data_IF_675466305701
#
_entry.id   IF_675466305701
#
_cell.length_a   1.000
_cell.length_b   1.000
_cell.length_c   1.000
_cell.angle_alpha   90.00
_cell.angle_beta   90.00
_cell.angle_gamma   90.00
#
_symmetry.space_group_name_H-M   'P 1'
#
loop_
_entity.id
_entity.type
_entity.pdbx_description
1 polymer ?
#
# COMPACT_ATOMS: atom_id res chain seq x y z
N UNK A 1 -11.30 2.94 16.92
CA UNK A 1 -9.47 1.85 16.39
C UNK A 1 -9.64 1.32 15.37
N UNK A 2 -8.83 0.80 14.40
CA UNK A 2 -8.88 0.25 13.17
C UNK A 2 -8.06 -0.99 13.68
N UNK A 3 -7.96 -2.32 12.62
CA UNK A 3 -7.15 -3.45 12.71
C UNK A 3 -5.99 -3.10 11.65
N UNK A 4 -5.53 -4.04 11.31
CA UNK A 4 -4.13 -4.11 10.39
C UNK A 4 -4.83 -3.94 9.09
N UNK A 5 -5.59 -4.53 8.15
CA UNK A 5 -6.36 -3.99 6.67
C UNK A 5 -7.10 -2.84 6.95
N UNK A 6 -6.88 -2.31 7.96
CA UNK A 6 -7.67 -0.86 8.01
C UNK A 6 -9.50 -0.90 8.03
N UNK A 7 -10.15 -2.21 8.67
CA UNK A 7 -11.29 -1.98 8.79
C UNK A 7 -11.80 -1.56 10.41
N UNK A 8 -12.66 -0.49 10.48
CA UNK A 8 -13.28 -0.02 11.50
C UNK A 8 -13.33 -1.14 12.51
N UNK A 9 -12.78 -1.39 13.43
CA UNK A 9 -12.90 -2.65 14.89
C UNK A 9 -13.96 -2.03 15.79
N UNK A 10 -13.60 -0.32 15.83
CA UNK A 10 -14.22 -0.49 17.80
C UNK A 10 -13.86 1.59 17.49
N UNK A 11 -15.20 2.10 18.37
CA UNK A 11 -15.73 3.13 17.92
C UNK A 11 -16.20 3.45 19.90
N UNK A 12 -14.93 4.31 20.56
CA UNK A 12 -15.60 4.93 21.24
C UNK A 12 -16.89 5.34 22.14
N UNK A 13 -17.51 5.00 23.16
CA UNK A 13 -18.77 4.96 23.47
C UNK A 13 -20.30 4.84 22.36
N UNK A 14 -20.28 3.94 21.56
CA UNK A 14 -20.82 3.63 20.20
C UNK A 14 -21.90 3.32 20.67
N UNK A 15 -22.79 3.07 21.36
CA UNK A 15 -24.06 2.60 21.76
C UNK A 15 -24.81 3.71 22.44
N UNK A 16 -23.99 4.36 23.22
CA UNK A 16 -24.67 5.70 24.19
C UNK A 16 -24.24 7.16 22.97
N UNK A 17 -23.60 6.76 21.83
CA UNK A 17 -23.20 8.70 21.28
C UNK A 17 -23.80 8.00 19.71
N UNK A 18 -24.00 6.78 19.15
CA UNK A 18 -24.20 6.50 17.80
C UNK A 18 -25.51 5.59 17.96
N UNK A 19 -26.15 5.05 19.21
CA UNK A 19 -27.19 4.15 19.56
C UNK A 19 -26.66 2.95 18.63
N UNK A 20 -25.60 2.25 18.40
CA UNK A 20 -25.39 1.11 17.82
C UNK A 20 -25.63 1.15 16.17
N UNK A 21 -26.38 2.53 15.52
CA UNK A 21 -26.37 2.51 14.09
C UNK A 21 -25.04 2.88 13.64
N UNK A 22 -24.14 3.04 13.82
CA UNK A 22 -22.82 3.28 13.20
C UNK A 22 -22.37 2.28 12.22
N UNK A 23 -22.75 2.10 10.63
CA UNK A 23 -22.14 1.40 9.74
C UNK A 23 -20.46 1.08 9.79
N UNK A 24 -20.11 0.59 10.50
CA UNK A 24 -18.44 0.36 10.63
C UNK A 24 -17.94 -0.12 9.49
N UNK A 25 -18.16 -0.77 8.56
CA UNK A 25 -17.68 -0.87 6.93
C UNK A 25 -18.17 0.46 6.48
N UNK A 26 -18.78 0.78 6.18
CA UNK A 26 -18.40 2.51 5.45
C UNK A 26 -17.93 3.51 5.89
N UNK A 27 -17.43 3.35 7.33
CA UNK A 27 -16.32 4.18 8.25
C UNK A 27 -15.09 3.78 8.49
N UNK A 28 -14.86 2.12 7.47
CA UNK A 28 -13.48 1.99 7.78
C UNK A 28 -12.59 2.66 7.08
N UNK A 29 -11.36 2.21 6.89
CA UNK A 29 -10.35 3.42 6.10
C UNK A 29 -9.74 2.96 4.87
N UNK A 30 -9.73 4.47 4.34
CA UNK A 30 -9.98 3.82 2.73
C UNK A 30 -8.89 3.07 2.47
N UNK A 31 -9.00 2.23 1.84
CA UNK A 31 -7.19 0.98 1.46
C UNK A 31 -7.09 1.57 -0.16
N UNK A 32 -5.71 1.35 0.02
CA UNK A 32 -5.14 1.59 -2.02
C UNK A 32 -5.66 0.46 -2.34
N UNK A 33 -6.29 0.45 -3.89
CA UNK A 33 -7.48 0.02 -3.98
C UNK A 33 -6.71 -1.42 -4.83
N UNK A 34 -5.39 -0.96 -5.63
CA UNK A 34 -4.33 -1.66 -5.95
C UNK A 34 -2.97 -2.00 -5.24
N UNK A 35 -3.45 -2.75 -5.11
CA UNK A 35 -1.11 -3.03 -4.81
C UNK A 35 -0.72 -4.34 -5.75
N UNK A 36 0.58 -3.91 -5.67
CA UNK A 36 1.34 -5.37 -6.80
C UNK A 36 2.36 -4.72 -5.93
N UNK A 37 3.14 -6.86 -5.78
CA UNK A 37 4.25 -7.07 -5.24
C UNK A 37 5.07 -7.25 -6.42
N UNK A 38 6.39 -6.89 -6.31
CA UNK A 38 7.45 -7.38 -7.72
C UNK A 38 8.75 -7.60 -6.91
N UNK A 39 9.24 -8.84 -6.86
CA UNK A 39 10.64 -8.95 -6.62
C UNK A 39 11.20 -8.71 -5.23
N UNK A 40 10.06 -8.38 -4.41
CA UNK A 40 9.64 -7.53 -2.57
C UNK A 40 9.89 -5.80 -3.03
N UNK A 41 9.39 -5.23 -3.93
CA UNK A 41 9.22 -4.10 -3.72
C UNK A 41 7.72 -4.34 -3.71
N UNK A 42 6.55 -2.95 -3.11
CA UNK A 42 5.15 -3.20 -3.38
C UNK A 42 4.93 -1.76 -3.41
N UNK A 43 4.23 -1.46 -4.82
CA UNK A 43 3.83 -0.51 -5.49
C UNK A 43 2.17 -0.44 -5.01
N UNK A 44 1.77 0.86 -5.28
CA UNK A 44 0.53 1.16 -5.00
C UNK A 44 -0.19 2.09 -5.95
N UNK A 45 -1.54 1.82 -6.35
CA UNK A 45 -2.20 2.87 -7.17
C UNK A 45 -3.39 3.26 -6.45
N UNK A 46 -4.38 5.11 -6.77
CA UNK A 46 -5.23 4.77 -6.08
C UNK A 46 -6.10 4.80 -7.49
N UNK A 47 -5.76 4.15 -8.76
CA UNK A 47 -6.81 4.59 -10.25
C UNK A 47 -7.08 2.71 -10.64
N UNK A 48 -8.16 2.34 -10.92
CA UNK A 48 -8.70 1.40 -10.96
C UNK A 48 -8.64 0.59 -12.41
N UNK A 49 -8.58 2.03 -13.43
CA UNK A 49 -8.47 2.14 -14.52
C UNK A 49 -6.83 2.05 -15.27
N UNK A 50 -5.74 1.67 -14.38
CA UNK A 50 -4.50 1.54 -14.70
C UNK A 50 -4.50 -0.09 -15.30
N UNK A 51 -3.75 -0.59 -16.18
CA UNK A 51 -3.08 -1.54 -16.48
C UNK A 51 -2.37 -2.79 -15.44
N UNK A 52 -2.54 -3.95 -15.49
CA UNK A 52 -2.24 -4.58 -14.50
C UNK A 52 -0.27 -4.03 -14.06
N UNK A 53 0.30 -4.26 -13.13
CA UNK A 53 1.57 -3.82 -12.93
C UNK A 53 2.53 -4.36 -13.58
N UNK A 54 2.54 -5.22 -13.99
CA UNK A 54 3.53 -6.03 -15.29
C UNK A 54 3.53 -5.26 -16.58
N UNK A 55 2.48 -4.87 -16.70
CA UNK A 55 1.78 -4.30 -18.23
C UNK A 55 2.28 -2.88 -18.13
N UNK A 56 2.07 -2.57 -16.94
CA UNK A 56 2.72 -0.65 -16.85
C UNK A 56 3.78 -0.74 -16.66
N UNK A 57 4.93 -1.45 -16.40
CA UNK A 57 6.00 -1.61 -16.10
C UNK A 57 7.07 -1.94 -17.42
N UNK A 58 6.47 -2.84 -18.48
CA UNK A 58 6.69 -2.82 -19.94
C UNK A 58 8.20 -3.43 -19.84
N UNK A 59 8.69 -2.99 -20.80
CA UNK A 59 10.15 -3.46 -21.33
C UNK A 59 10.84 -3.02 -20.02
N UNK A 60 10.39 -2.09 -19.41
CA UNK A 60 11.28 -2.10 -17.50
C UNK A 60 11.50 -2.70 -16.99
N UNK A 61 10.70 -4.00 -17.14
CA UNK A 61 10.98 -4.95 -16.21
C UNK A 61 12.23 -5.33 -16.11
N UNK A 62 12.38 -5.71 -17.71
CA UNK A 62 14.18 -6.47 -18.20
C UNK A 62 14.95 -5.44 -17.53
N UNK A 63 15.36 -4.61 -17.27
CA UNK A 63 16.44 -3.85 -16.86
C UNK A 63 15.62 -3.29 -14.85
N UNK A 64 14.72 -3.85 -14.59
CA UNK A 64 14.42 -3.49 -13.34
C UNK A 64 14.88 -4.88 -12.72
N UNK A 65 14.89 -6.22 -12.83
CA UNK A 65 15.09 -7.85 -13.18
C UNK A 65 16.52 -8.00 -13.06
N UNK A 66 17.58 -6.78 -14.08
CA UNK A 66 18.88 -7.22 -14.10
C UNK A 66 19.39 -6.21 -13.13
N UNK A 67 19.02 -5.71 -12.32
CA UNK A 67 19.40 -4.73 -10.75
C UNK A 67 18.92 -5.84 -9.75
N UNK A 68 17.81 -5.97 -9.55
CA UNK A 68 16.56 -6.64 -8.00
C UNK A 68 16.82 -7.81 -8.08
N UNK A 69 16.87 -8.69 -8.92
CA UNK A 69 16.57 -10.31 -9.54
C UNK A 69 18.27 -10.75 -9.16
N UNK A 70 19.24 -10.48 -8.97
CA UNK A 70 20.87 -10.36 -9.53
C UNK A 70 20.99 -12.17 -8.02
N UNK A 71 20.66 -11.94 -7.10
CA UNK A 71 20.80 -12.82 -6.19
C UNK A 71 19.84 -14.09 -5.83
N UNK A 72 19.82 -15.23 -5.37
CA UNK A 72 19.37 -16.08 -5.15
C UNK A 72 18.81 -15.87 -4.31
N UNK A 73 18.44 -15.17 -2.72
CA UNK A 73 18.28 -14.67 -1.91
C UNK A 73 17.64 -13.01 -1.71
N UNK A 74 17.14 -12.56 -3.15
CA UNK A 74 16.98 -11.69 -3.06
C UNK A 74 17.26 -10.40 -2.30
N UNK A 75 17.27 -9.43 -2.54
CA UNK A 75 17.57 -8.23 -2.02
C UNK A 75 16.65 -7.51 -0.65
N UNK A 76 17.46 -6.91 0.32
CA UNK A 76 16.17 -6.77 1.76
C UNK A 76 16.50 -4.78 1.76
N UNK A 77 15.48 -4.35 1.85
CA UNK A 77 15.84 -3.05 2.51
C UNK A 77 16.41 -2.79 4.06
N UNK A 78 17.50 -2.52 4.11
CA UNK A 78 18.52 -1.88 5.47
C UNK A 78 17.38 -0.72 5.86
N UNK A 79 16.54 -1.68 7.41
CA UNK A 79 16.04 -0.05 8.01
C UNK A 79 16.44 0.61 8.42
N UNK A 80 16.09 2.07 8.24
CA UNK A 80 16.32 3.28 7.85
C UNK A 80 15.96 4.38 6.38
N UNK A 81 15.62 5.54 6.44
CA UNK A 81 15.36 6.37 5.29
C UNK A 81 16.13 7.37 5.63
N UNK A 82 17.02 8.13 4.83
CA UNK A 82 17.16 9.43 5.17
C UNK A 82 16.30 10.34 4.46
N UNK A 83 15.39 11.48 4.87
CA UNK A 83 14.75 12.20 4.84
C UNK A 83 14.93 13.57 4.59
N UNK A 84 14.41 14.64 3.81
CA UNK A 84 15.29 16.00 3.65
C UNK A 84 14.37 16.47 3.02
N UNK A 85 13.88 17.72 2.87
CA UNK A 85 13.18 18.35 2.18
C UNK A 85 14.24 19.02 1.26
N UNK A 86 13.91 19.45 -0.21
CA UNK A 86 14.74 19.92 -0.99
C UNK A 86 13.35 20.95 -1.92
N UNK A 87 13.63 22.63 -2.20
CA UNK A 87 12.75 23.15 -2.81
C UNK A 87 12.95 22.63 -4.36
N UNK A 88 12.36 21.59 -4.61
CA UNK A 88 12.60 21.55 -6.29
C UNK A 88 11.12 20.59 -6.79
N UNK A 89 10.82 20.62 -7.95
CA UNK A 89 10.12 19.67 -8.18
C UNK A 89 10.43 18.41 -8.38
#
# INVERSE_FOLDING_TARGET
>A
AYDLEGNLVNVPFEQRAYHGSLDKKAWSALKVPRIAEYRGFYFGTWSDETPDFDAYLGEMAFYFDAIVDRFDAGLEFVPGSTKWVIDCN
#
